data_IF_698250751232
#
_entry.id   IF_698250751232
#
_cell.length_a   1.000
_cell.length_b   1.000
_cell.length_c   1.000
_cell.angle_alpha   90.00
_cell.angle_beta   90.00
_cell.angle_gamma   90.00
#
_symmetry.space_group_name_H-M   'P 1'
#
loop_
_entity.id
_entity.type
_entity.pdbx_description
1 polymer ?
#
# COMPACT_ATOMS: atom_id res chain seq x y z
N UNK A 1 6.24 8.32 -6.13
CA UNK A 1 5.46 7.03 -6.29
C UNK A 1 4.79 7.10 -7.60
N UNK A 2 4.11 6.61 -8.11
CA UNK A 2 3.29 6.72 -9.65
C UNK A 2 3.43 5.20 -9.66
N UNK A 3 2.01 4.54 -10.25
CA UNK A 3 1.16 3.52 -10.82
C UNK A 3 1.75 2.54 -12.10
N UNK A 4 1.72 1.61 -12.83
CA UNK A 4 2.26 1.33 -13.83
C UNK A 4 0.55 1.23 -14.62
N UNK A 5 0.63 1.89 -15.96
CA UNK A 5 -0.49 1.30 -16.89
C UNK A 5 -1.87 2.07 -16.30
N UNK A 6 -2.07 3.43 -15.42
CA UNK A 6 -3.27 4.05 -16.14
C UNK A 6 -4.74 3.90 -15.39
N UNK A 7 -4.69 2.42 -15.29
CA UNK A 7 -5.88 2.34 -14.48
C UNK A 7 -5.81 2.05 -12.88
N UNK A 8 -4.77 1.73 -12.32
CA UNK A 8 -4.25 1.45 -10.50
C UNK A 8 -3.11 1.62 -10.28
N UNK A 9 -3.46 2.90 -9.38
CA UNK A 9 -2.00 2.87 -8.38
C UNK A 9 -1.35 1.79 -7.86
N UNK A 10 -2.30 1.57 -6.69
CA UNK A 10 -2.47 0.34 -6.08
C UNK A 10 -3.53 -0.50 -5.61
N UNK A 11 -3.79 -1.82 -5.76
CA UNK A 11 -5.33 -1.94 -5.57
C UNK A 11 -4.98 -2.92 -3.91
N UNK A 12 -4.11 -2.82 -3.22
CA UNK A 12 -3.46 -3.58 -2.32
C UNK A 12 -2.71 -4.75 -2.38
N UNK A 13 -2.78 -5.50 -1.14
CA UNK A 13 -1.80 -6.94 -1.35
C UNK A 13 -2.96 -8.35 -2.00
N UNK A 14 -2.26 -9.12 -2.34
CA UNK A 14 -2.94 -10.26 -3.06
C UNK A 14 -3.31 -10.85 -1.66
N UNK A 15 -4.57 -10.41 -0.73
CA UNK A 15 -5.09 -11.29 0.21
C UNK A 15 -5.80 -12.50 -0.03
N UNK A 16 -5.75 -13.07 -1.30
CA UNK A 16 -6.15 -14.33 -1.44
C UNK A 16 -5.54 -15.35 -1.49
N UNK A 17 -4.11 -14.92 -2.20
CA UNK A 17 -3.01 -15.64 -2.16
C UNK A 17 -2.40 -16.02 -0.37
N UNK A 18 -2.68 -15.38 0.25
CA UNK A 18 -2.13 -15.09 1.54
C UNK A 18 -3.12 -16.06 3.18
N UNK A 19 -4.34 -15.75 1.93
CA UNK A 19 -5.14 -16.51 3.04
C UNK A 19 -5.14 -17.95 2.75
N UNK A 20 -4.94 -18.38 1.37
CA UNK A 20 -4.89 -19.51 1.19
C UNK A 20 -3.17 -20.54 1.99
N UNK A 21 -2.70 -19.85 1.76
CA UNK A 21 -1.19 -20.12 2.42
C UNK A 21 -1.47 -20.34 3.99
N UNK A 22 -1.78 -19.16 4.41
CA UNK A 22 -2.48 -19.15 6.05
C UNK A 22 -3.43 -20.48 6.45
N UNK A 23 -4.15 -20.75 5.50
CA UNK A 23 -5.13 -21.88 5.71
C UNK A 23 -4.29 -23.03 5.81
N UNK A 24 -3.49 -23.14 4.83
CA UNK A 24 -2.23 -24.84 4.56
C UNK A 24 -1.19 -24.45 5.37
N UNK A 25 -1.13 -23.66 6.98
CA UNK A 25 -0.73 -23.31 7.44
C UNK A 25 1.16 -23.21 7.47
N UNK A 26 1.28 -22.39 6.06
CA UNK A 26 2.23 -21.44 6.06
C UNK A 26 2.75 -20.25 6.52
N UNK A 27 3.70 -19.91 6.58
CA UNK A 27 4.29 -18.80 7.13
C UNK A 27 4.10 -17.32 6.80
N UNK A 28 3.88 -17.51 5.48
CA UNK A 28 3.35 -16.41 4.43
C UNK A 28 2.88 -14.95 4.79
N UNK A 29 1.66 -15.45 5.72
CA UNK A 29 0.91 -14.74 6.38
C UNK A 29 2.00 -13.23 7.23
N UNK A 30 2.71 -14.49 8.36
CA UNK A 30 3.39 -13.45 9.56
C UNK A 30 4.33 -12.81 8.54
N UNK A 31 4.85 -13.25 7.70
CA UNK A 31 6.33 -13.09 7.17
C UNK A 31 5.87 -11.51 5.98
N UNK A 32 4.96 -11.92 5.64
CA UNK A 32 4.26 -11.24 4.59
C UNK A 32 3.62 -9.54 5.03
N UNK A 33 2.96 -9.55 6.37
CA UNK A 33 2.91 -8.50 7.30
C UNK A 33 3.88 -7.76 7.78
N UNK A 34 4.90 -8.75 8.30
CA UNK A 34 5.91 -8.11 8.95
C UNK A 34 6.74 -7.21 7.85
N UNK A 35 7.24 -7.73 6.97
CA UNK A 35 7.72 -6.82 5.72
C UNK A 35 6.64 -5.91 5.02
N UNK A 36 5.82 -5.62 5.67
CA UNK A 36 5.22 -4.61 4.58
C UNK A 36 4.60 -3.87 5.78
N UNK A 37 4.61 -4.20 7.35
CA UNK A 37 4.45 -2.89 8.00
C UNK A 37 5.99 -2.33 7.97
N UNK A 38 7.03 -3.46 8.11
CA UNK A 38 8.17 -2.77 8.52
C UNK A 38 8.53 -1.57 7.10
N UNK A 39 8.11 -1.90 5.56
CA UNK A 39 8.21 -0.84 4.66
C UNK A 39 7.16 0.80 5.13
N UNK A 40 6.31 0.39 5.63
CA UNK A 40 5.18 1.52 5.97
C UNK A 40 5.99 1.75 7.31
N UNK A 41 6.33 1.87 7.89
CA UNK A 41 7.27 2.56 9.03
C UNK A 41 8.45 3.11 8.68
N UNK A 42 8.99 2.46 7.49
CA UNK A 42 10.33 3.13 6.88
C UNK A 42 9.70 4.18 6.08
N UNK A 43 8.83 4.14 5.44
CA UNK A 43 8.33 5.66 4.79
C UNK A 43 7.29 6.79 5.87
N UNK A 44 6.45 6.09 7.00
CA UNK A 44 6.41 6.98 8.22
C UNK A 44 7.29 8.01 8.62
N UNK A 45 8.66 7.25 8.39
CA UNK A 45 9.74 8.36 9.48
C UNK A 45 10.51 8.39 8.23
N UNK A 46 10.37 8.37 6.93
CA UNK A 46 11.28 8.89 6.48
C UNK A 46 11.56 10.36 6.14
N UNK A 47 10.83 11.33 6.24
CA UNK A 47 11.08 13.34 5.95
C UNK A 47 11.77 13.01 7.38
N UNK A 48 11.30 12.92 8.55
CA UNK A 48 12.52 13.23 10.09
C UNK A 48 13.66 12.65 9.55
N UNK A 49 13.60 11.40 9.14
CA UNK A 49 15.18 10.53 9.58
C UNK A 49 16.07 11.34 8.58
N UNK A 50 15.48 11.36 7.38
CA UNK A 50 16.56 11.79 5.57
C UNK A 50 16.15 13.31 5.17
N UNK A 51 15.15 13.87 5.87
CA UNK A 51 15.09 14.65 4.91
C UNK A 51 14.20 14.99 3.30
N UNK A 52 14.06 13.41 3.30
CA UNK A 52 13.64 13.12 1.60
C UNK A 52 11.77 13.22 2.24
N UNK A 53 11.65 13.99 1.18
CA UNK A 53 9.84 13.55 0.62
C UNK A 53 9.21 12.91 -0.46
N UNK A 54 8.99 11.83 0.17
CA UNK A 54 7.75 10.97 -0.28
C UNK A 54 6.44 12.25 -1.48
N UNK A 55 6.52 11.94 -2.28
CA UNK A 55 5.44 12.09 -3.36
C UNK A 55 4.72 10.99 -3.98
N UNK A 56 3.63 11.08 -3.98
CA UNK A 56 2.37 9.87 -4.01
C UNK A 56 1.48 10.71 -4.93
N UNK A 57 1.76 10.30 -6.54
CA UNK A 57 0.30 10.54 -7.81
C UNK A 57 -0.87 9.27 -7.56
N UNK A 58 -1.74 9.85 -6.91
CA UNK A 58 -2.65 8.93 -7.25
C UNK A 58 -3.44 8.88 -8.23
N UNK A 59 -2.86 7.81 -9.54
CA UNK A 59 -4.19 8.06 -10.72
C UNK A 59 -4.93 6.20 -10.50
N UNK A 60 -6.27 6.58 -10.88
CA UNK A 60 -6.85 5.12 -10.82
C UNK A 60 -7.05 4.71 -9.12
N UNK A 61 -6.86 3.48 -9.31
CA UNK A 61 -7.25 2.59 -7.79
C UNK A 61 -6.28 2.51 -6.62
N UNK A 62 -6.63 3.50 -5.60
CA UNK A 62 -5.38 3.42 -4.50
C UNK A 62 -6.34 2.77 -2.89
N UNK A 63 -6.11 1.39 -2.91
CA UNK A 63 -7.02 0.56 -2.04
C UNK A 63 -5.92 -0.25 -0.96
N UNK A 64 -6.42 -0.39 -0.01
CA UNK A 64 -5.44 -1.29 1.55
C UNK A 64 -4.14 -1.41 1.54
N UNK A 65 -3.02 -1.96 1.24
CA UNK A 65 -1.80 -1.80 1.26
C UNK A 65 -1.08 -0.44 0.22
N UNK A 66 -1.72 -0.36 -1.27
CA UNK A 66 -1.84 1.02 -1.46
C UNK A 66 -2.18 2.21 -0.90
N UNK A 67 -2.70 2.27 0.27
CA UNK A 67 -2.69 3.37 0.78
C UNK A 67 -1.80 3.23 1.74
N UNK A 68 -2.04 2.53 2.69
CA UNK A 68 -0.97 2.07 3.78
C UNK A 68 0.51 2.82 2.97
N UNK A 69 1.38 2.55 1.70
CA UNK A 69 2.72 2.53 0.94
C UNK A 69 2.22 4.01 0.80
N UNK A 70 1.41 4.73 0.58
CA UNK A 70 1.39 6.38 -0.06
C UNK A 70 0.85 7.26 0.62
N UNK A 71 0.69 6.91 1.95
CA UNK A 71 -0.55 8.28 2.67
C UNK A 71 0.68 8.73 3.77
N UNK A 72 1.64 8.14 3.79
CA UNK A 72 2.63 8.82 5.10
C UNK A 72 4.03 9.84 4.48
N UNK A 73 4.10 10.02 2.97
CA UNK A 73 4.34 10.71 2.36
C UNK A 73 3.87 12.35 2.81
N UNK A 74 4.21 13.37 3.05
CA UNK A 74 3.87 14.99 2.88
C UNK A 74 2.82 15.17 1.80
N UNK A 75 3.08 14.71 0.62
CA UNK A 75 2.48 14.91 -0.53
C UNK A 75 1.75 13.97 -1.41
N UNK A 76 0.50 14.30 -1.70
CA UNK A 76 -0.16 13.32 -2.32
C UNK A 76 -1.44 14.18 -3.23
N UNK A 77 -1.09 13.63 -4.55
CA UNK A 77 -1.42 14.66 -5.62
C UNK A 77 -2.51 13.42 -6.31
N UNK A 78 -3.46 13.89 -6.77
CA UNK A 78 -5.09 13.14 -6.98
C UNK A 78 -5.25 13.24 -8.12
N UNK A 79 -5.92 12.50 -9.07
CA UNK A 79 -6.29 13.26 -10.60
C UNK A 79 -8.39 12.40 -10.75
N UNK A 80 -8.82 12.70 -10.98
CA UNK A 80 -10.12 12.51 -11.82
C UNK A 80 -10.14 10.87 -11.50
N UNK A 81 -9.13 10.29 -11.79
CA UNK A 81 -9.55 8.44 -11.95
C UNK A 81 -9.39 8.28 -10.60
N UNK A 82 -9.25 8.79 -9.81
CA UNK A 82 -8.67 8.40 -8.46
C UNK A 82 -9.53 7.65 -7.81
N UNK A 83 -9.66 6.40 -7.29
CA UNK A 83 -10.65 5.82 -6.57
C UNK A 83 -10.17 5.10 -5.05
N UNK A 84 -10.23 5.66 -4.06
CA UNK A 84 -9.69 5.89 -2.98
C UNK A 84 -10.34 4.53 -1.86
N UNK A 85 -10.69 3.95 -1.57
CA UNK A 85 -10.80 3.33 -0.28
C UNK A 85 -9.91 2.03 0.86
N UNK A 86 -10.12 1.53 1.83
CA UNK A 86 -9.96 1.02 2.67
C UNK A 86 -11.52 -0.06 2.90
N UNK A 87 -11.13 -1.31 1.97
CA UNK A 87 -12.23 -1.98 2.02
C UNK A 87 -11.98 -3.66 2.65
N UNK A 88 -11.13 -3.44 3.77
CA UNK A 88 -10.89 -4.76 5.06
C UNK A 88 -11.97 -5.19 5.63
N UNK A 89 -13.74 -4.89 5.29
CA UNK A 89 -14.86 -5.51 5.80
C UNK A 89 -15.33 -6.45 5.05
N UNK A 90 -14.63 -6.34 3.74
CA UNK A 90 -14.97 -7.20 2.61
C UNK A 90 -14.48 -8.22 2.01
N UNK A 91 -13.33 -8.82 2.75
CA UNK A 91 -12.88 -9.99 1.78
C UNK A 91 -12.94 -11.16 3.28
#
# INVERSE_FOLDING_TARGET
>A
MDGAGGKAFCAGGDVQMIREEGLAGGSLPADFFFEEYGIVFRLATLFDRTGCCQVSLFDGITMGGGVGLSTHGPFRIVTEKTRFAWPSLFF
#
